data_IF_689545952102
#
_entry.id   IF_689545952102
#
_cell.length_a   1.000
_cell.length_b   1.000
_cell.length_c   1.000
_cell.angle_alpha   90.00
_cell.angle_beta   90.00
_cell.angle_gamma   90.00
#
_symmetry.space_group_name_H-M   'P 1'
#
loop_
_entity.id
_entity.type
_entity.pdbx_description
1 polymer ?
#
# COMPACT_ATOMS: atom_id res chain seq x y z
N UNK A 1 0.04 -15.17 20.05
CA UNK A 1 0.62 -15.99 19.23
C UNK A 1 1.62 -15.11 17.62
N UNK A 2 2.22 -14.89 17.88
CA UNK A 2 3.33 -14.82 16.41
C UNK A 2 2.82 -15.90 15.14
N UNK A 3 2.01 -15.49 14.66
CA UNK A 3 1.95 -16.14 13.43
C UNK A 3 3.22 -16.37 12.30
N UNK A 4 3.65 -17.34 12.30
CA UNK A 4 4.47 -17.55 11.67
C UNK A 4 4.42 -17.35 9.75
N UNK A 5 4.74 -16.42 9.62
CA UNK A 5 4.06 -15.77 8.36
C UNK A 5 4.65 -16.50 6.82
N UNK A 6 6.13 -16.73 7.37
CA UNK A 6 6.79 -17.77 6.21
C UNK A 6 6.39 -19.29 6.01
N UNK A 7 6.22 -19.64 7.15
CA UNK A 7 5.26 -20.88 7.03
C UNK A 7 4.28 -21.21 6.55
N UNK A 8 3.59 -20.08 6.11
CA UNK A 8 2.24 -20.07 5.80
C UNK A 8 2.13 -19.49 4.61
N UNK A 9 3.34 -18.80 4.17
CA UNK A 9 3.13 -18.28 2.99
C UNK A 9 2.99 -19.31 1.22
N UNK A 10 3.12 -20.65 1.35
CA UNK A 10 2.79 -21.67 0.58
C UNK A 10 1.39 -21.99 0.45
N UNK A 11 1.04 -21.99 1.46
CA UNK A 11 -0.80 -22.07 2.27
C UNK A 11 -1.61 -20.71 1.27
N UNK A 12 -1.34 -19.60 2.02
CA UNK A 12 -1.50 -17.97 1.55
C UNK A 12 -1.57 -18.16 -0.40
N UNK A 13 -0.77 -18.81 -0.70
CA UNK A 13 0.06 -18.57 -2.50
C UNK A 13 -1.22 -19.64 -2.98
N UNK A 14 -1.40 -20.56 -2.27
CA UNK A 14 -2.34 -21.96 -2.61
C UNK A 14 -3.76 -21.50 -2.68
N UNK A 15 -4.62 -20.84 -1.95
CA UNK A 15 -5.23 -20.03 -1.82
C UNK A 15 -5.64 -19.01 -2.51
N UNK A 16 -4.73 -17.84 -2.98
CA UNK A 16 -4.64 -17.33 -3.60
C UNK A 16 -5.06 -17.86 -5.18
N UNK A 17 -4.35 -18.82 -5.85
CA UNK A 17 -4.57 -19.92 -6.98
C UNK A 17 -5.64 -19.90 -7.12
N UNK A 18 -6.56 -20.54 -5.76
CA UNK A 18 -7.84 -21.73 -6.07
C UNK A 18 -8.79 -20.24 -5.83
N UNK A 19 -8.41 -19.23 -5.47
CA UNK A 19 -9.88 -18.27 -5.24
C UNK A 19 -9.72 -16.71 -5.98
N UNK A 20 -8.76 -16.79 -7.40
CA UNK A 20 -8.90 -16.06 -8.23
C UNK A 20 -8.93 -14.52 -7.87
N UNK A 21 -8.73 -13.77 -6.59
CA UNK A 21 -8.93 -13.05 -6.20
C UNK A 21 -8.98 -11.58 -7.17
N UNK A 22 -9.65 -10.81 -7.49
CA UNK A 22 -10.01 -9.54 -8.11
C UNK A 22 -9.28 -8.46 -7.07
N UNK A 23 -7.98 -8.02 -7.31
CA UNK A 23 -7.36 -7.20 -7.12
C UNK A 23 -7.16 -5.53 -7.45
N UNK A 24 -7.39 -4.57 -7.29
CA UNK A 24 -7.54 -3.38 -7.71
C UNK A 24 -5.75 -2.17 -7.34
N UNK A 25 -5.31 -1.96 -8.19
CA UNK A 25 -3.84 -1.39 -7.79
C UNK A 25 -3.99 -0.21 -8.11
N UNK A 26 -4.49 0.59 -7.58
CA UNK A 26 -3.80 2.39 -7.62
C UNK A 26 -2.52 2.38 -7.41
N UNK A 27 -1.19 2.97 -8.78
CA UNK A 27 -0.42 2.47 -8.51
C UNK A 27 0.61 3.46 -9.56
N UNK A 28 1.45 3.86 -9.25
CA UNK A 28 2.82 4.92 -10.09
C UNK A 28 2.55 4.14 -11.63
N UNK A 29 2.67 5.28 -12.35
CA UNK A 29 2.52 4.87 -13.80
C UNK A 29 3.97 4.26 -14.78
N UNK A 30 5.11 4.35 -13.07
CA UNK A 30 6.48 3.82 -13.80
C UNK A 30 6.10 2.26 -13.79
N UNK A 31 5.50 1.59 -13.01
CA UNK A 31 5.50 0.24 -12.37
C UNK A 31 4.19 -0.02 -12.73
N UNK A 32 3.13 0.17 -13.22
CA UNK A 32 1.69 -0.38 -13.41
C UNK A 32 1.58 -1.41 -14.23
N UNK A 33 2.42 -1.61 -15.10
CA UNK A 33 2.17 -2.97 -16.03
C UNK A 33 2.83 -3.74 -15.09
N UNK A 34 3.84 -3.80 -14.67
CA UNK A 34 5.00 -4.56 -13.44
C UNK A 34 4.26 -5.27 -12.51
N UNK A 35 3.34 -4.06 -11.99
CA UNK A 35 2.27 -4.33 -11.22
C UNK A 35 1.32 -5.51 -11.48
N UNK A 36 0.39 -5.22 -12.61
CA UNK A 36 -0.09 -5.88 -13.16
C UNK A 36 0.19 -7.52 -13.35
N UNK A 37 0.86 -7.86 -13.70
CA UNK A 37 2.07 -8.94 -14.12
C UNK A 37 2.32 -9.95 -13.15
N UNK A 38 3.21 -9.59 -11.79
CA UNK A 38 3.00 -9.83 -10.66
C UNK A 38 2.03 -10.40 -10.14
N UNK A 39 0.90 -9.48 -9.92
CA UNK A 39 -0.73 -9.53 -9.42
C UNK A 39 -0.73 -11.40 -10.38
N UNK A 40 -0.98 -10.89 -11.77
CA UNK A 40 -1.06 -12.51 -12.60
C UNK A 40 -0.35 -13.70 -12.33
N UNK A 41 0.99 -13.20 -12.04
CA UNK A 41 1.95 -14.33 -11.69
C UNK A 41 1.46 -14.82 -10.68
N UNK A 42 0.50 -14.38 -9.76
CA UNK A 42 0.62 -14.69 -8.45
C UNK A 42 -0.51 -15.67 -8.43
N UNK A 43 -1.49 -15.49 -9.36
CA UNK A 43 -2.71 -16.00 -9.69
C UNK A 43 -4.12 -15.36 -9.04
N UNK A 44 -4.10 -13.82 -9.40
CA UNK A 44 -4.96 -13.37 -8.76
C UNK A 44 -5.04 -12.25 -10.23
N UNK A 45 -6.22 -11.53 -10.27
CA UNK A 45 -7.00 -10.68 -11.73
C UNK A 45 -6.48 -9.36 -11.27
N UNK A 46 -5.78 -8.84 -11.79
CA UNK A 46 -5.51 -7.01 -11.54
C UNK A 46 -6.83 -6.10 -12.16
N UNK A 47 -7.10 -5.09 -11.50
CA UNK A 47 -7.74 -4.50 -12.33
C UNK A 47 -6.69 -3.01 -12.06
N UNK A 48 -6.64 -2.31 -12.47
CA UNK A 48 -5.53 -0.72 -12.87
C UNK A 48 -6.70 0.63 -12.70
N UNK A 49 -8.32 0.23 -12.33
CA UNK A 49 -9.12 1.30 -12.13
C UNK A 49 -8.18 2.54 -11.45
N UNK A 50 -8.30 3.78 -11.48
CA UNK A 50 -7.33 4.95 -11.08
C UNK A 50 -8.57 6.21 -10.94
N UNK A 51 -9.33 6.23 -12.09
CA UNK A 51 -10.22 7.11 -12.31
C UNK A 51 -11.32 7.27 -10.84
N UNK A 52 -11.58 8.89 -10.89
CA UNK A 52 -11.82 9.44 -9.32
C UNK A 52 -13.79 9.32 -9.70
N UNK A 53 -14.36 8.92 -10.94
CA UNK A 53 -15.70 8.54 -11.46
C UNK A 53 -15.76 7.05 -11.03
N UNK A 54 -14.71 6.07 -11.30
CA UNK A 54 -15.28 4.90 -10.72
C UNK A 54 -14.50 3.66 -9.71
N UNK A 55 -13.51 4.79 -9.08
CA UNK A 55 -12.38 3.65 -8.12
C UNK A 55 -13.72 3.21 -7.36
N UNK A 56 -14.86 3.94 -6.66
CA UNK A 56 -15.51 3.81 -5.70
C UNK A 56 -16.52 2.21 -5.92
N UNK A 57 -17.02 2.02 -7.19
CA UNK A 57 -17.28 0.87 -7.77
C UNK A 57 -16.65 0.14 -7.67
N UNK A 58 -15.34 0.26 -8.30
CA UNK A 58 -14.20 -0.86 -8.13
C UNK A 58 -14.02 -1.45 -6.81
N UNK A 59 -13.71 -0.82 -6.18
CA UNK A 59 -12.92 -1.17 -4.94
C UNK A 59 -14.40 -1.86 -4.01
N UNK A 60 -15.26 -1.52 -4.23
CA UNK A 60 -16.65 -1.95 -3.38
C UNK A 60 -16.61 -3.82 -3.60
N UNK A 61 -15.94 -4.01 -4.97
CA UNK A 61 -16.83 -5.37 -5.41
C UNK A 61 -15.34 -5.97 -5.68
N UNK A 62 -13.86 -5.59 -5.10
CA UNK A 62 -13.03 -6.51 -5.40
C UNK A 62 -12.61 -7.12 -4.08
N UNK A 63 -11.29 -7.89 -4.06
CA UNK A 63 -11.16 -8.92 -3.24
C UNK A 63 -10.10 -8.37 -2.33
N UNK A 64 -9.01 -7.08 -2.49
CA UNK A 64 -7.92 -5.79 -2.43
C UNK A 64 -7.81 -5.30 -3.20
N UNK A 65 -7.43 -3.98 -2.50
CA UNK A 65 -7.05 -2.44 -2.37
C UNK A 65 -5.74 -2.19 -2.40
N UNK A 66 -4.75 -2.17 -3.35
CA UNK A 66 -3.28 -1.53 -3.19
C UNK A 66 -3.02 -0.57 -3.38
N UNK A 67 -2.59 0.28 -2.78
CA UNK A 67 -2.73 1.80 -2.99
C UNK A 67 -0.83 2.12 -2.94
N UNK A 68 -0.32 2.70 -4.07
CA UNK A 68 1.51 3.44 -3.73
C UNK A 68 1.34 4.82 -4.04
N UNK A 69 1.95 5.47 -3.72
CA UNK A 69 1.91 6.64 -3.66
C UNK A 69 3.12 7.19 -4.13
N UNK A 70 3.65 6.75 -5.06
CA UNK A 70 4.06 7.04 -6.15
C UNK A 70 4.03 7.79 -7.07
N UNK A 71 2.78 8.00 -7.60
CA UNK A 71 2.43 9.18 -8.34
C UNK A 71 1.54 9.82 -7.36
N UNK A 72 1.40 11.29 -6.90
CA UNK A 72 0.33 11.79 -6.28
C UNK A 72 -0.38 12.49 -6.93
N UNK A 73 -1.10 12.54 -8.26
CA UNK A 73 -1.96 12.35 -9.07
C UNK A 73 -3.08 11.71 -8.47
N UNK A 74 -2.84 10.99 -8.27
CA UNK A 74 -4.18 9.90 -7.96
C UNK A 74 -4.27 9.50 -6.31
N UNK A 75 -4.00 11.27 -5.72
CA UNK A 75 -4.40 10.55 -4.04
C UNK A 75 -6.20 11.08 -3.98
N UNK A 76 -6.84 11.66 -4.73
CA UNK A 76 -8.07 11.83 -4.58
C UNK A 76 -9.09 10.33 -5.00
N UNK A 77 -8.72 10.13 -6.15
CA UNK A 77 -8.96 8.12 -5.93
C UNK A 77 -8.69 7.34 -4.99
N UNK A 78 -7.08 7.10 -4.68
CA UNK A 78 -6.84 6.84 -3.69
C UNK A 78 -7.88 6.51 -2.42
N UNK A 79 -8.57 8.40 -1.94
CA UNK A 79 -9.24 8.21 -0.58
C UNK A 79 -10.81 7.84 -0.98
N UNK A 80 -11.12 7.95 -2.64
CA UNK A 80 -12.46 7.71 -2.83
C UNK A 80 -12.73 5.65 -2.92
N UNK A 81 -11.32 5.72 -3.33
CA UNK A 81 -11.53 4.23 -3.34
C UNK A 81 -11.29 3.57 -1.85
N UNK A 82 -10.38 4.08 -1.20
CA UNK A 82 -10.27 3.18 0.77
C UNK A 82 -11.46 3.69 1.07
N UNK A 83 -11.94 4.29 1.67
CA UNK A 83 -13.52 4.51 2.36
C UNK A 83 -14.45 3.98 1.46
N UNK A 84 -14.67 3.41 0.06
CA UNK A 84 -15.62 2.39 -0.06
C UNK A 84 -15.19 1.31 0.15
N UNK A 85 -13.54 0.85 -0.48
CA UNK A 85 -13.23 -0.44 0.11
C UNK A 85 -13.53 -0.45 1.81
N UNK A 86 -13.06 0.26 2.66
CA UNK A 86 -13.54 -0.13 3.61
C UNK A 86 -15.14 -0.67 4.40
N UNK A 87 -15.79 0.09 3.84
CA UNK A 87 -17.30 0.13 3.88
C UNK A 87 -17.53 -0.84 3.33
N UNK A 88 -17.50 -1.76 2.71
CA UNK A 88 -17.56 -3.03 1.90
C UNK A 88 -16.54 -4.34 2.74
N UNK A 89 -15.80 -3.79 3.55
CA UNK A 89 -14.84 -4.89 4.10
C UNK A 89 -13.65 -5.43 3.48
N UNK A 90 -13.14 -4.44 2.63
CA UNK A 90 -11.69 -5.01 1.35
C UNK A 90 -11.00 -4.85 1.90
N UNK A 91 -9.54 -5.67 1.98
CA UNK A 91 -8.61 -5.39 3.04
C UNK A 91 -7.95 -4.10 2.04
N UNK A 92 -7.25 -3.41 2.96
CA UNK A 92 -6.50 -2.12 2.26
C UNK A 92 -4.88 -1.90 2.18
N UNK A 93 -4.23 -2.01 1.31
CA UNK A 93 -2.60 -2.27 1.80
C UNK A 93 -1.97 -0.56 0.96
N UNK A 94 -1.18 -0.03 2.06
CA UNK A 94 -0.84 1.30 1.51
C UNK A 94 0.58 0.69 1.56
N UNK A 95 1.28 1.81 0.59
CA UNK A 95 3.06 1.34 0.12
C UNK A 95 3.04 3.50 -0.16
N UNK A 96 3.84 4.15 0.84
CA UNK A 96 4.00 5.20 1.34
C UNK A 96 5.05 5.70 0.36
N UNK A 97 5.40 5.64 -0.68
CA UNK A 97 6.29 5.94 -1.16
C UNK A 97 6.94 7.50 -1.36
N UNK A 98 8.27 6.97 -0.22
CA UNK A 98 8.64 9.16 -0.71
C UNK A 98 8.04 9.78 0.37
N UNK A 99 6.86 9.12 0.85
CA UNK A 99 6.07 10.49 1.84
C UNK A 99 6.67 11.68 2.43
N UNK A 100 8.01 11.53 3.15
CA UNK A 100 8.17 12.54 4.19
C UNK A 100 9.30 13.62 2.68
N UNK A 101 9.51 13.12 1.79
CA UNK A 101 10.34 13.88 0.64
C UNK A 101 9.70 15.46 0.48
N UNK A 102 8.62 15.33 0.45
CA UNK A 102 7.88 16.58 -0.17
C UNK A 102 6.56 17.14 0.81
N UNK A 103 6.45 18.64 0.94
CA UNK A 103 5.19 19.13 1.23
C UNK A 103 3.68 17.94 0.82
N UNK A 104 3.52 17.74 -0.79
CA UNK A 104 2.31 17.51 -1.12
C UNK A 104 2.37 15.72 -0.79
N UNK A 105 3.36 15.11 -0.32
CA UNK A 105 3.19 13.77 0.18
C UNK A 105 3.03 13.60 1.61
N UNK A 106 3.75 14.61 2.37
CA UNK A 106 3.43 14.57 3.41
C UNK A 106 1.95 14.68 3.92
N UNK A 107 1.13 15.82 3.46
CA UNK A 107 0.19 16.08 3.29
C UNK A 107 -1.40 14.80 2.71
N UNK A 108 -0.79 14.35 1.33
CA UNK A 108 -0.92 13.22 0.67
C UNK A 108 -1.17 11.66 2.10
N UNK A 109 -0.21 11.71 2.27
CA UNK A 109 0.02 10.70 3.07
C UNK A 109 -0.98 10.93 4.72
N UNK A 110 -0.65 11.81 5.10
CA UNK A 110 -1.34 12.37 6.23
C UNK A 110 -3.07 12.43 6.27
N UNK A 111 -3.59 12.81 4.93
CA UNK A 111 -5.30 12.48 4.56
C UNK A 111 -5.87 11.22 4.32
N UNK A 112 -4.84 10.22 3.93
CA UNK A 112 -4.78 9.17 3.83
C UNK A 112 -4.84 8.39 4.97
N UNK A 113 -4.59 8.52 6.01
CA UNK A 113 -4.22 8.32 7.05
C UNK A 113 -5.34 8.30 7.92
N UNK A 114 -5.50 9.26 7.98
CA UNK A 114 -6.93 10.04 8.61
C UNK A 114 -8.25 9.58 8.01
N UNK A 115 -8.57 9.45 6.95
CA UNK A 115 -9.32 9.26 6.31
C UNK A 115 -9.66 7.37 5.58
N UNK A 116 -8.77 6.97 5.90
CA UNK A 116 -9.03 5.48 5.04
C UNK A 116 -8.28 4.62 6.07
N UNK A 117 -8.97 3.00 6.26
CA UNK A 117 -8.38 1.80 7.58
C UNK A 117 -7.69 0.77 6.64
N UNK A 118 -6.67 0.80 7.31
CA UNK A 118 -5.30 0.02 6.15
C UNK A 118 -5.35 -1.16 7.01
N UNK A 119 -5.52 -2.83 6.40
CA UNK A 119 -5.11 -3.61 6.90
C UNK A 119 -3.49 -3.75 6.95
N UNK A 120 -2.79 -3.26 6.14
CA UNK A 120 -1.07 -3.50 5.61
C UNK A 120 -0.59 -1.42 5.59
N UNK A 121 0.49 -1.93 6.27
CA UNK A 121 1.45 -0.37 5.77
C UNK A 121 3.15 -0.79 5.25
N UNK A 122 3.33 -0.92 4.35
CA UNK A 122 4.73 -1.33 3.89
C UNK A 122 5.36 -0.24 3.36
N UNK A 123 6.70 0.25 3.99
CA UNK A 123 7.45 0.96 3.47
C UNK A 123 8.57 0.72 3.92
N UNK A 124 9.56 1.34 3.33
CA UNK A 124 10.83 1.84 4.04
C UNK A 124 11.35 1.92 5.38
N UNK A 125 11.99 1.88 6.26
CA UNK A 125 11.87 2.65 7.67
C UNK A 125 11.90 4.08 7.61
N UNK A 126 11.78 5.15 6.54
CA UNK A 126 12.22 6.41 6.46
C UNK A 126 10.97 6.65 6.50
N UNK A 127 10.13 6.05 5.63
CA UNK A 127 8.69 5.92 5.12
C UNK A 127 7.98 5.63 6.46
N UNK A 128 7.87 4.55 7.17
CA UNK A 128 7.34 3.77 8.30
C UNK A 128 7.17 4.97 9.17
N UNK A 129 8.69 5.61 9.78
CA UNK A 129 9.50 6.58 10.71
C UNK A 129 8.03 7.45 10.44
N UNK A 130 8.30 8.34 9.19
CA UNK A 130 8.40 9.38 8.57
C UNK A 130 6.36 9.52 8.87
N UNK A 131 5.84 8.23 8.49
CA UNK A 131 4.09 7.93 9.24
C UNK A 131 3.54 8.22 10.69
N UNK A 132 5.11 7.40 11.41
CA UNK A 132 4.87 7.21 12.82
C UNK A 132 4.83 8.09 14.29
N UNK A 133 6.32 8.77 13.14
CA UNK A 133 6.26 10.07 14.31
C UNK A 133 6.69 11.92 13.32
N UNK A 134 5.96 11.82 12.30
CA UNK A 134 6.43 12.85 11.63
C UNK A 134 8.07 13.16 10.77
N UNK A 135 8.87 12.71 11.50
CA UNK A 135 9.96 12.65 11.12
C UNK A 135 11.02 11.29 10.44
N UNK A 136 11.49 12.03 9.45
CA UNK A 136 12.25 10.82 8.43
C UNK A 136 13.10 11.68 7.49
N UNK A 137 14.10 11.25 7.03
CA UNK A 137 14.32 11.36 6.09
C UNK A 137 14.80 10.55 4.95
N UNK A 138 14.27 10.88 3.19
CA UNK A 138 14.62 10.01 2.54
C UNK A 138 15.54 10.57 1.77
N UNK A 139 16.26 9.61 0.65
CA UNK A 139 17.01 9.99 -0.49
C UNK A 139 16.29 9.23 -1.54
N UNK A 140 15.55 10.01 -1.90
CA UNK A 140 14.73 9.40 -3.37
C UNK A 140 13.50 8.68 -2.50
N UNK A 141 13.68 7.60 -3.13
CA UNK A 141 12.82 6.36 -2.61
C UNK A 141 13.53 5.16 -1.74
N UNK A 142 14.92 5.49 -1.14
CA UNK A 142 15.81 4.94 -0.10
C UNK A 142 15.26 5.29 1.14
N UNK A 143 15.54 4.31 1.83
CA UNK A 143 15.89 4.92 3.27
C UNK A 143 16.72 5.80 3.37
N UNK A 144 17.48 6.13 4.13
CA UNK A 144 18.38 7.14 4.94
C UNK A 144 19.58 6.53 5.38
N UNK A 145 20.58 6.63 5.55
CA UNK A 145 21.49 6.04 6.18
C UNK A 145 21.04 6.03 7.77
N UNK A 146 20.71 7.39 8.36
CA UNK A 146 20.43 7.43 9.70
C UNK A 146 19.25 6.87 9.75
N UNK A 147 18.34 6.42 9.09
CA UNK A 147 17.04 6.05 9.47
C UNK A 147 17.00 3.95 9.56
N UNK A 148 18.53 3.42 9.02
CA UNK A 148 18.49 2.52 8.74
C UNK A 148 18.15 1.34 10.03
N UNK A 149 17.70 0.17 10.01
CA UNK A 149 16.72 -0.81 11.33
C UNK A 149 18.51 -1.21 11.77
N UNK A 150 18.65 -0.96 12.65
CA UNK A 150 19.52 -1.98 13.91
C UNK A 150 19.23 -2.84 14.37
N UNK A 151 20.11 -4.02 15.38
CA UNK A 151 19.44 -4.61 16.52
C UNK A 151 18.83 -3.67 17.75
N UNK A 152 19.64 -2.39 18.04
CA UNK A 152 18.84 -1.62 18.54
C UNK A 152 17.67 -0.68 18.65
N UNK A 153 17.56 -0.27 17.78
CA UNK A 153 16.20 0.45 17.48
C UNK A 153 15.38 -0.44 16.56
N UNK A 154 15.28 -1.46 16.05
CA UNK A 154 14.10 -2.46 15.29
C UNK A 154 12.51 -1.99 16.17
N UNK A 155 12.49 -2.35 17.37
CA UNK A 155 11.41 -2.61 18.34
C UNK A 155 10.73 -0.84 18.52
N UNK A 156 11.44 0.39 17.90
CA UNK A 156 10.30 1.70 17.81
C UNK A 156 10.11 1.56 16.53
N UNK A 157 10.08 0.90 15.85
CA UNK A 157 9.36 0.50 14.30
C UNK A 157 7.90 -0.47 13.70
N UNK A 158 7.90 -1.09 14.88
CA UNK A 158 7.56 -2.16 15.17
C UNK A 158 6.10 -2.53 15.91
#
# INVERSE_FOLDING_TARGET
>A
MKTDILASFPAMMANVREKEPIVQAITNFVTVNDCANIILAAGASPTMAHEVEEVAEVASVVQGLVMNMGTMEDVEAMLVAGKAANEAGVPVVLDPVAVGATRLRREGGKKLLENVKFSVIRGNTSEIKHLAVGTGSTRGVDAAEEDKITEDNYKAFG
#
